data_IF_762343549159
#
_entry.id   IF_762343549159
#
_cell.length_a   1.000
_cell.length_b   1.000
_cell.length_c   1.000
_cell.angle_alpha   90.00
_cell.angle_beta   90.00
_cell.angle_gamma   90.00
#
_symmetry.space_group_name_H-M   'P 1'
#
loop_
_entity.id
_entity.type
_entity.pdbx_description
1 polymer ?
#
# COMPACT_ATOMS: atom_id res chain seq x y z
N UNK A 1 56.97 3.72 -6.41
CA UNK A 1 58.16 4.76 -5.72
C UNK A 1 57.48 5.61 -5.88
N UNK A 2 58.06 6.98 -5.05
CA UNK A 2 57.59 8.02 -4.98
C UNK A 2 55.94 8.53 -4.45
N UNK A 3 56.21 8.54 -2.76
CA UNK A 3 56.53 9.49 -2.01
C UNK A 3 56.79 10.99 -2.37
N UNK A 4 55.54 11.03 -2.20
CA UNK A 4 55.57 12.72 -1.90
C UNK A 4 54.88 12.90 0.00
N UNK A 5 55.90 13.33 0.98
CA UNK A 5 55.71 13.97 2.09
C UNK A 5 54.50 14.66 2.84
N UNK A 6 53.98 14.87 3.79
CA UNK A 6 53.23 15.59 4.15
C UNK A 6 53.96 17.01 4.28
N UNK A 7 53.24 18.26 3.76
CA UNK A 7 53.32 19.48 3.78
C UNK A 7 53.07 19.86 5.73
N UNK A 8 53.37 20.39 6.49
CA UNK A 8 53.43 20.57 7.75
C UNK A 8 53.11 22.29 8.04
N UNK A 9 51.68 22.48 8.29
CA UNK A 9 51.47 23.44 8.84
C UNK A 9 50.62 24.91 8.14
N UNK A 10 49.45 25.01 8.08
CA UNK A 10 48.77 26.28 8.20
C UNK A 10 47.53 26.10 8.89
N UNK A 11 48.10 26.57 10.59
CA UNK A 11 46.64 26.52 11.36
C UNK A 11 46.20 28.39 11.01
N UNK A 12 44.71 28.13 10.52
CA UNK A 12 43.65 29.14 10.20
C UNK A 12 42.67 28.71 11.40
N UNK A 13 42.25 29.27 12.59
CA UNK A 13 41.49 29.57 13.20
C UNK A 13 40.08 30.58 12.55
N UNK A 14 39.34 29.85 11.81
CA UNK A 14 38.04 30.65 11.70
C UNK A 14 37.06 30.08 10.55
N UNK A 15 35.83 29.85 10.95
CA UNK A 15 34.60 29.72 9.70
C UNK A 15 34.60 28.81 8.53
N UNK A 16 34.55 27.53 9.14
CA UNK A 16 33.21 26.80 8.14
C UNK A 16 33.34 25.18 8.99
N UNK A 17 32.85 24.88 9.92
CA UNK A 17 32.57 23.76 10.21
C UNK A 17 30.83 24.09 10.51
N UNK A 18 31.04 23.82 8.61
CA UNK A 18 29.64 23.55 8.12
C UNK A 18 29.56 21.65 7.91
N UNK A 19 29.02 21.55 9.36
CA UNK A 19 28.42 19.94 9.49
C UNK A 19 28.61 19.09 8.20
N UNK A 20 29.50 18.91 8.05
CA UNK A 20 29.38 17.71 6.55
C UNK A 20 28.70 17.05 7.00
N UNK A 21 27.49 17.24 6.07
CA UNK A 21 26.20 15.89 6.45
C UNK A 21 26.48 13.92 6.57
N UNK A 22 26.52 14.36 7.64
CA UNK A 22 26.81 12.82 8.03
C UNK A 22 26.30 11.55 7.17
N UNK A 23 26.73 10.97 6.95
CA UNK A 23 27.16 10.05 5.33
C UNK A 23 25.84 9.03 5.85
N UNK A 24 24.49 9.02 5.82
CA UNK A 24 23.75 8.70 6.86
C UNK A 24 23.51 7.45 6.56
N UNK A 25 23.45 6.37 7.56
CA UNK A 25 23.54 5.07 7.40
C UNK A 25 22.48 4.67 6.23
N UNK A 26 23.09 3.09 5.57
CA UNK A 26 22.56 2.86 4.07
C UNK A 26 21.10 2.18 4.49
N UNK A 27 19.87 2.51 3.97
CA UNK A 27 18.92 2.00 4.25
C UNK A 27 18.14 0.88 3.29
N UNK A 28 18.64 -0.22 3.80
CA UNK A 28 17.85 -1.50 2.92
C UNK A 28 16.42 -1.53 3.23
N UNK A 29 15.98 -0.99 2.00
CA UNK A 29 14.34 -1.71 1.84
C UNK A 29 13.67 -2.75 1.79
N UNK A 30 13.23 -3.94 1.99
CA UNK A 30 12.79 -4.73 1.82
C UNK A 30 11.61 -4.84 0.94
N UNK A 31 11.57 -5.37 -0.14
CA UNK A 31 10.03 -5.21 -0.74
C UNK A 31 9.00 -6.08 -0.30
N UNK A 32 7.53 -5.10 -0.74
CA UNK A 32 6.35 -5.95 -0.14
C UNK A 32 6.63 -7.47 -0.32
N UNK A 33 5.64 -8.42 0.26
CA UNK A 33 5.53 -9.66 -0.16
C UNK A 33 4.61 -9.46 -1.57
N UNK A 34 4.43 -10.37 -2.36
CA UNK A 34 3.65 -10.49 -3.58
C UNK A 34 2.33 -10.77 -2.92
N UNK A 35 1.19 -10.05 -3.54
CA UNK A 35 -0.49 -10.26 -3.20
C UNK A 35 -0.38 -9.37 -1.73
N UNK A 36 -0.15 -9.11 -1.23
CA UNK A 36 0.01 -8.11 0.02
C UNK A 36 -0.72 -7.36 -0.42
N UNK A 37 -0.34 -6.33 -1.31
CA UNK A 37 -1.43 -5.49 -1.60
C UNK A 37 -2.64 -5.67 -1.89
N UNK A 38 -2.62 -6.58 -2.74
CA UNK A 38 -4.41 -7.12 -3.31
C UNK A 38 -4.92 -7.35 -2.08
N UNK A 39 -4.53 -8.19 -1.43
CA UNK A 39 -4.81 -8.76 -0.31
C UNK A 39 -5.72 -7.80 0.44
N UNK A 40 -4.86 -6.43 0.72
CA UNK A 40 -5.06 -5.20 1.71
C UNK A 40 -6.44 -4.56 0.65
N UNK A 41 -5.71 -3.85 -0.44
CA UNK A 41 -6.98 -3.07 -0.83
C UNK A 41 -8.32 -3.47 -1.52
N UNK A 42 -8.00 -5.37 -1.76
CA UNK A 42 -8.70 -5.84 -2.37
C UNK A 42 -10.27 -6.28 -1.29
N UNK A 43 -9.72 -5.97 0.13
CA UNK A 43 -10.73 -6.26 1.35
C UNK A 43 -11.04 -4.89 1.50
N UNK A 44 -10.42 -4.00 1.69
CA UNK A 44 -10.56 -2.48 1.57
C UNK A 44 -11.91 -2.44 1.13
N UNK A 45 -11.96 -2.57 -0.57
CA UNK A 45 -12.55 -2.40 -1.67
C UNK A 45 -13.74 -3.15 -1.24
N UNK A 46 -13.58 -4.67 -0.81
CA UNK A 46 -14.94 -5.80 -0.64
C UNK A 46 -16.12 -5.12 0.58
N UNK A 47 -15.46 -4.31 1.60
CA UNK A 47 -16.08 -3.80 2.96
C UNK A 47 -16.70 -2.67 2.05
N UNK A 48 -15.90 -1.49 2.08
CA UNK A 48 -16.14 -0.01 1.38
C UNK A 48 -17.51 -0.28 0.51
N UNK A 49 -16.98 -0.57 -0.62
CA UNK A 49 -17.77 -0.36 -1.52
C UNK A 49 -19.69 -1.11 -1.19
N UNK A 50 -20.05 -1.89 -0.94
CA UNK A 50 -21.29 -2.07 -0.40
C UNK A 50 -21.92 -1.17 0.43
N UNK A 51 -20.92 -0.42 1.45
CA UNK A 51 -21.29 0.56 2.47
C UNK A 51 -21.69 1.69 1.59
N UNK A 52 -20.68 2.22 0.74
CA UNK A 52 -20.60 3.06 0.18
C UNK A 52 -22.30 3.13 -0.94
N UNK A 53 -22.17 2.08 -1.23
CA UNK A 53 -23.60 2.07 -2.47
C UNK A 53 -24.95 1.99 -1.66
N UNK A 54 -24.78 1.64 0.15
CA UNK A 54 -25.85 1.95 0.67
C UNK A 54 -25.53 3.11 0.88
N UNK A 55 -25.11 3.97 0.98
CA UNK A 55 -25.22 5.23 1.75
C UNK A 55 -25.50 6.29 0.46
N UNK A 56 -25.01 6.07 -0.87
CA UNK A 56 -25.24 6.95 -1.88
C UNK A 56 -26.35 7.14 -1.70
N UNK A 57 -27.34 5.27 -1.90
CA UNK A 57 -28.57 4.76 -2.35
C UNK A 57 -29.71 5.88 -1.24
N UNK A 58 -29.05 5.80 -0.18
CA UNK A 58 -29.87 6.51 1.56
C UNK A 58 -30.23 7.84 1.27
N UNK A 59 -27.93 8.87 0.36
CA UNK A 59 -28.54 9.99 0.12
C UNK A 59 -29.76 10.21 -1.10
N UNK A 60 -29.91 9.54 -2.18
CA UNK A 60 -30.69 9.47 -2.88
C UNK A 60 -32.02 9.67 -2.63
N UNK A 61 -32.50 9.06 -1.65
CA UNK A 61 -33.92 8.73 -0.89
C UNK A 61 -34.79 7.31 -1.42
N UNK A 62 -35.13 6.80 -0.84
CA UNK A 62 -36.12 5.52 -0.88
C UNK A 62 -37.01 5.93 -2.61
N UNK A 63 -37.16 5.74 -3.71
CA UNK A 63 -38.04 5.91 -4.78
C UNK A 63 -39.23 6.43 -4.63
N UNK A 64 -39.51 7.74 -5.41
CA UNK A 64 -41.10 7.62 -5.31
C UNK A 64 -41.88 6.97 -6.06
N UNK A 65 -43.21 7.22 -5.31
CA UNK A 65 -44.23 5.76 -5.96
C UNK A 65 -44.59 6.10 -6.95
N UNK A 66 -44.21 5.28 -7.64
CA UNK A 66 -44.11 4.73 -9.44
C UNK A 66 -42.66 4.49 -10.16
N UNK A 67 -41.68 4.52 -9.72
CA UNK A 67 -40.58 4.34 -9.85
C UNK A 67 -40.31 2.44 -9.71
N UNK A 68 -40.02 1.90 -10.90
CA UNK A 68 -39.93 0.63 -11.03
C UNK A 68 -38.89 -0.14 -10.18
N UNK A 69 -37.71 0.53 -9.68
CA UNK A 69 -36.58 0.34 -9.00
C UNK A 69 -36.21 0.98 -8.22
N UNK A 70 -36.38 1.02 -6.86
CA UNK A 70 -36.17 1.47 -5.77
C UNK A 70 -34.31 2.35 -6.07
N UNK A 71 -33.93 3.41 -6.06
CA UNK A 71 -32.46 4.19 -5.79
C UNK A 71 -31.65 3.51 -4.71
N UNK A 72 -31.98 2.88 -3.74
CA UNK A 72 -31.38 2.31 -2.83
C UNK A 72 -30.87 0.74 -2.64
N UNK A 73 -31.54 -0.17 -4.01
CA UNK A 73 -31.39 -1.25 -4.48
C UNK A 73 -30.36 -1.20 -5.65
N UNK A 74 -30.33 -0.14 -6.32
CA UNK A 74 -29.61 -0.13 -7.58
C UNK A 74 -27.90 -0.08 -7.33
N UNK A 75 -28.07 1.54 -6.00
CA UNK A 75 -26.53 1.21 -5.57
C UNK A 75 -25.71 0.65 -5.00
N UNK A 76 -26.62 0.17 -4.01
CA UNK A 76 -26.71 -1.33 -3.07
C UNK A 76 -25.89 -2.19 -3.95
N UNK A 77 -26.56 -2.76 -5.00
CA UNK A 77 -26.24 -3.83 -5.92
C UNK A 77 -25.13 -3.65 -6.83
N UNK A 78 -24.64 -2.23 -7.19
CA UNK A 78 -23.74 -1.67 -8.03
C UNK A 78 -22.13 -1.89 -6.78
N UNK A 79 -22.69 -1.57 -5.92
CA UNK A 79 -21.43 -1.98 -4.36
C UNK A 79 -21.32 -3.44 -4.35
N UNK A 80 -22.14 -3.93 -3.92
CA UNK A 80 -21.80 -5.62 -4.00
C UNK A 80 -21.13 -6.07 -4.98
N UNK A 81 -21.27 -5.58 -6.17
CA UNK A 81 -20.69 -6.44 -7.47
C UNK A 81 -19.77 -5.90 -7.38
N UNK A 82 -19.09 -4.30 -6.86
CA UNK A 82 -17.67 -3.95 -6.84
C UNK A 82 -16.95 -4.32 -5.50
N UNK A 83 -17.77 -4.62 -4.69
CA UNK A 83 -16.94 -5.60 -3.62
C UNK A 83 -16.95 -7.01 -3.53
N UNK A 84 -17.69 -7.81 -4.39
CA UNK A 84 -17.23 -8.93 -5.21
C UNK A 84 -15.92 -9.36 -5.81
N UNK A 85 -15.58 -7.65 -6.70
CA UNK A 85 -14.54 -7.77 -7.49
C UNK A 85 -13.25 -8.02 -6.26
N UNK A 86 -13.78 -6.50 -5.30
CA UNK A 86 -13.00 -6.58 -4.65
C UNK A 86 -12.23 -7.53 -3.70
N UNK A 87 -13.34 -8.48 -3.34
CA UNK A 87 -13.25 -9.90 -2.72
C UNK A 87 -12.47 -10.73 -3.61
N UNK A 88 -12.75 -11.17 -4.93
CA UNK A 88 -12.02 -12.14 -5.67
C UNK A 88 -10.67 -11.61 -5.99
N UNK A 89 -10.29 -10.19 -5.41
CA UNK A 89 -8.97 -9.78 -5.53
C UNK A 89 -8.03 -9.94 -4.58
N UNK A 90 -8.94 -10.05 -3.45
CA UNK A 90 -8.48 -9.95 -2.08
C UNK A 90 -8.04 -11.50 -1.74
N UNK A 91 -8.75 -12.53 -1.92
CA UNK A 91 -8.53 -14.22 -2.42
C UNK A 91 -7.00 -14.26 -3.11
N UNK A 92 -7.22 -13.68 -4.64
CA UNK A 92 -6.05 -13.68 -5.20
C UNK A 92 -4.77 -13.06 -4.64
N UNK A 93 -4.89 -12.15 -4.21
CA UNK A 93 -3.62 -11.73 -3.40
C UNK A 93 -3.24 -12.48 -2.23
N UNK A 94 -3.99 -13.45 -1.07
CA UNK A 94 -3.84 -13.80 -0.24
C UNK A 94 -3.80 -14.99 -0.54
N UNK A 95 -4.13 -15.75 -1.73
CA UNK A 95 -3.17 -16.95 -2.21
C UNK A 95 -1.76 -16.43 -3.02
N UNK A 96 -1.79 -15.75 -2.90
CA UNK A 96 -0.39 -15.44 -4.02
C UNK A 96 1.35 -15.04 -2.54
N UNK A 97 0.40 -14.77 -1.33
CA UNK A 97 0.82 -14.10 -0.38
C UNK A 97 1.53 -15.67 0.37
N UNK A 98 0.39 -16.64 0.63
CA UNK A 98 0.49 -17.96 1.20
C UNK A 98 1.37 -18.76 0.35
N UNK A 99 1.48 -18.58 -0.68
CA UNK A 99 2.02 -19.44 -1.52
C UNK A 99 4.05 -18.90 -1.18
N UNK A 100 3.73 -17.59 -1.41
CA UNK A 100 5.01 -16.91 -1.00
C UNK A 100 5.98 -17.48 0.25
N UNK A 101 4.90 -17.66 1.64
CA UNK A 101 5.63 -17.96 2.96
C UNK A 101 5.51 -19.63 3.00
N UNK A 102 4.88 -20.11 2.21
CA UNK A 102 4.39 -21.87 2.42
C UNK A 102 6.36 -22.27 1.94
N UNK A 103 6.35 -21.25 0.75
CA UNK A 103 7.98 -21.86 0.00
C UNK A 103 9.21 -21.67 0.69
N UNK A 104 9.23 -20.37 1.46
CA UNK A 104 10.19 -19.96 2.46
C UNK A 104 10.60 -21.47 3.36
N UNK A 105 9.20 -21.88 3.77
CA UNK A 105 9.36 -22.73 5.02
C UNK A 105 9.87 -24.29 4.49
N UNK A 106 9.41 -24.42 2.77
CA UNK A 106 9.84 -25.68 2.43
C UNK A 106 11.62 -25.19 2.28
N UNK A 107 12.31 -24.15 2.20
CA UNK A 107 13.78 -24.30 1.90
C UNK A 107 14.80 -24.07 2.62
N UNK A 108 14.40 -24.15 3.92
CA UNK A 108 14.73 -24.01 5.58
C UNK A 108 15.09 -25.58 6.19
N UNK A 109 14.30 -26.55 5.30
CA UNK A 109 14.70 -27.85 5.41
C UNK A 109 15.54 -28.92 4.33
#
# INVERSE_FOLDING_TARGET
>A
MTSAAPDPGITAPGGDDVDAPEVGRPVVLEPTPPGMWRALLGMAVAVLAPMLGFLVGGVFGAGTIGESVDPMFISLFVGIVIGGIGLLIALSGGALLWRHFHREDEAEF
#
